data_IF_513304941745
#
_entry.id   IF_513304941745
#
_cell.length_a   1.000
_cell.length_b   1.000
_cell.length_c   1.000
_cell.angle_alpha   90.00
_cell.angle_beta   90.00
_cell.angle_gamma   90.00
#
_symmetry.space_group_name_H-M   'P 1'
#
loop_
_entity.id
_entity.type
_entity.pdbx_description
1 polymer ?
#
# COMPACT_ATOMS: atom_id res chain seq x y z
N UNK A 1 35.01 15.30 -8.67
CA UNK A 1 33.66 14.53 -7.29
C UNK A 1 33.56 15.17 -6.68
N UNK A 2 32.27 15.48 -6.32
CA UNK A 2 31.75 16.62 -5.31
C UNK A 2 31.73 15.60 -4.35
N UNK A 3 31.25 15.99 -2.63
CA UNK A 3 31.65 15.24 -1.74
C UNK A 3 30.52 16.00 -0.67
N UNK A 4 29.43 15.24 0.00
CA UNK A 4 28.28 15.83 0.51
C UNK A 4 28.65 14.64 1.78
N UNK A 5 28.30 15.61 3.28
CA UNK A 5 27.92 14.35 4.65
C UNK A 5 26.74 13.66 4.55
N UNK A 6 25.97 14.14 3.16
CA UNK A 6 24.60 13.07 3.25
C UNK A 6 24.21 13.15 1.31
N UNK A 7 24.46 11.15 1.22
CA UNK A 7 23.57 11.63 -0.08
C UNK A 7 22.00 10.65 0.40
N UNK A 8 20.99 10.93 -0.43
CA UNK A 8 19.80 10.19 -0.45
C UNK A 8 19.47 10.08 -2.06
N UNK A 9 19.11 8.47 -1.89
CA UNK A 9 18.73 8.31 -3.08
C UNK A 9 17.18 7.80 -3.32
N UNK A 10 16.59 9.03 -3.40
CA UNK A 10 14.85 8.67 -3.67
C UNK A 10 14.44 10.11 -3.04
N UNK A 11 13.47 10.67 -3.56
CA UNK A 11 12.65 12.09 -2.98
C UNK A 11 11.36 11.71 -2.42
N UNK A 12 10.71 9.95 -2.30
CA UNK A 12 9.54 9.93 -1.08
C UNK A 12 9.93 9.84 -0.08
N UNK A 13 9.83 8.82 0.91
CA UNK A 13 10.38 8.85 2.56
C UNK A 13 11.55 9.33 2.91
N UNK A 14 12.66 9.02 1.69
CA UNK A 14 14.02 9.64 1.69
C UNK A 14 14.21 11.28 2.02
N UNK A 15 12.96 12.08 1.67
CA UNK A 15 12.78 13.20 1.72
C UNK A 15 12.75 14.34 3.30
N UNK A 16 11.67 13.41 4.15
CA UNK A 16 11.10 13.01 5.10
C UNK A 16 12.17 13.46 6.44
N UNK A 17 13.78 12.85 5.96
CA UNK A 17 14.82 12.60 6.59
C UNK A 17 15.23 14.27 7.29
N UNK A 18 15.35 15.10 6.57
CA UNK A 18 16.22 16.35 5.57
C UNK A 18 15.25 17.05 7.29
N UNK A 19 15.54 17.91 7.91
CA UNK A 19 15.45 18.58 9.02
C UNK A 19 16.28 19.41 9.90
N UNK A 20 16.18 20.42 10.92
CA UNK A 20 16.63 20.74 11.20
C UNK A 20 18.00 20.13 11.83
N UNK A 21 17.83 19.42 12.72
CA UNK A 21 19.32 18.50 13.20
C UNK A 21 20.00 18.30 11.94
N UNK A 22 19.70 18.64 10.89
CA UNK A 22 20.76 18.27 9.86
C UNK A 22 21.44 19.98 8.68
N UNK A 23 20.50 20.81 9.39
CA UNK A 23 21.06 21.97 8.93
C UNK A 23 22.54 22.66 8.53
N UNK A 24 23.57 22.44 8.90
CA UNK A 24 24.59 21.75 8.98
C UNK A 24 25.12 21.61 7.78
N UNK A 25 24.79 20.37 7.73
CA UNK A 25 24.83 19.26 6.63
C UNK A 25 24.84 19.41 4.85
N UNK A 26 26.30 19.18 4.26
CA UNK A 26 25.90 19.38 2.89
C UNK A 26 25.20 18.15 2.27
N UNK A 27 23.95 18.02 1.80
CA UNK A 27 23.15 17.06 1.37
C UNK A 27 23.14 17.29 0.21
N UNK A 28 23.24 16.18 -0.73
CA UNK A 28 22.55 15.46 -2.07
C UNK A 28 21.05 14.66 -1.69
N UNK A 29 20.25 15.42 -2.86
CA UNK A 29 18.68 14.41 -2.99
C UNK A 29 18.86 14.21 -4.58
N UNK A 30 18.80 12.97 -4.79
CA UNK A 30 18.72 12.13 -5.98
C UNK A 30 16.84 11.66 -6.20
N UNK A 31 16.67 12.40 -7.30
CA UNK A 31 15.40 12.26 -8.06
C UNK A 31 15.23 12.06 -9.13
N UNK A 32 15.07 11.06 -9.94
CA UNK A 32 15.01 10.39 -10.93
C UNK A 32 13.50 11.18 -11.99
N UNK A 33 12.63 11.46 -10.55
CA UNK A 33 11.36 11.29 -11.05
C UNK A 33 10.48 13.03 -10.39
N UNK A 34 9.12 12.67 -10.38
CA UNK A 34 8.59 13.30 -9.03
C UNK A 34 8.94 13.71 -8.01
N UNK A 35 8.55 14.85 -7.24
CA UNK A 35 9.29 14.32 -5.77
C UNK A 35 7.25 14.44 -4.86
N UNK A 36 8.01 13.76 -3.85
CA UNK A 36 6.92 12.82 -2.95
C UNK A 36 6.90 11.53 -3.02
N UNK A 37 7.52 10.84 -4.55
CA UNK A 37 7.46 9.50 -4.39
C UNK A 37 6.11 8.83 -4.84
N UNK A 38 6.17 7.63 -4.63
CA UNK A 38 5.35 6.32 -5.05
C UNK A 38 3.57 6.87 -4.39
N UNK A 39 3.74 7.34 -3.14
CA UNK A 39 2.47 7.27 -2.51
C UNK A 39 1.79 8.72 -2.90
N UNK A 40 2.43 9.83 -2.75
CA UNK A 40 1.60 11.44 -3.21
C UNK A 40 1.22 11.07 -5.09
N UNK A 41 2.17 10.48 -5.93
CA UNK A 41 1.93 11.01 -7.23
C UNK A 41 1.21 9.55 -7.68
N UNK A 42 0.83 8.31 -7.14
CA UNK A 42 0.54 7.23 -8.03
C UNK A 42 0.18 6.20 -6.90
N UNK A 43 0.15 6.28 -6.09
CA UNK A 43 -0.13 5.37 -4.79
C UNK A 43 -1.39 5.63 -4.25
N UNK A 44 -0.87 5.74 -2.25
CA UNK A 44 -1.86 6.52 -1.61
C UNK A 44 -2.58 7.16 -1.80
N UNK A 45 -2.36 8.45 -2.02
CA UNK A 45 -3.22 9.70 -1.60
C UNK A 45 -4.23 9.47 -2.94
N UNK A 46 -3.73 9.35 -3.70
CA UNK A 46 -4.71 9.59 -5.33
C UNK A 46 -5.75 8.35 -5.43
N UNK A 47 -5.20 7.43 -5.01
CA UNK A 47 -6.20 6.43 -4.94
C UNK A 47 -7.22 6.42 -3.97
N UNK A 48 -6.49 6.97 -2.84
CA UNK A 48 -8.11 7.24 -1.76
C UNK A 48 -8.75 8.38 -2.45
N UNK A 49 -8.03 9.29 -2.91
CA UNK A 49 -9.24 10.42 -3.60
C UNK A 49 -10.01 9.53 -4.76
N UNK A 50 -9.72 8.63 -5.25
CA UNK A 50 -11.04 8.19 -6.50
C UNK A 50 -12.06 7.02 -5.59
N UNK A 51 -11.40 6.53 -4.42
CA UNK A 51 -11.83 6.07 -4.07
C UNK A 51 -12.95 6.37 -3.10
N UNK A 52 -12.92 7.27 -2.80
CA UNK A 52 -14.21 8.21 -1.64
C UNK A 52 -14.75 8.46 -2.89
N UNK A 53 -14.43 8.85 -3.99
CA UNK A 53 -15.29 9.47 -5.21
C UNK A 53 -16.70 8.03 -5.94
N UNK A 54 -15.63 6.88 -5.77
CA UNK A 54 -16.65 5.31 -6.15
C UNK A 54 -17.35 5.12 -5.22
N UNK A 55 -17.16 5.13 -3.84
CA UNK A 55 -18.16 5.18 -2.60
C UNK A 55 -19.04 6.08 -2.58
N UNK A 56 -18.81 7.38 -3.38
CA UNK A 56 -20.06 7.80 -3.26
C UNK A 56 -21.11 7.53 -4.39
N UNK A 57 -20.56 7.31 -5.36
CA UNK A 57 -21.34 6.76 -6.77
C UNK A 57 -21.95 5.09 -6.32
N UNK A 58 -21.21 4.45 -5.06
CA UNK A 58 -22.24 3.27 -4.65
C UNK A 58 -23.04 3.46 -3.40
N UNK A 59 -23.03 4.57 -2.93
CA UNK A 59 -24.03 5.47 -2.02
C UNK A 59 -25.06 6.03 -2.65
N UNK A 60 -24.90 5.90 -3.37
CA UNK A 60 -26.30 6.79 -4.45
C UNK A 60 -27.09 5.45 -5.39
N UNK A 61 -26.15 4.69 -5.65
CA UNK A 61 -26.89 3.20 -6.41
C UNK A 61 -27.17 2.38 -5.25
N UNK A 62 -27.38 2.42 -4.01
CA UNK A 62 -27.89 1.65 -3.01
C UNK A 62 -28.32 2.62 -1.84
N UNK A 63 -29.16 3.55 -1.96
CA UNK A 63 -29.84 4.77 -1.69
C UNK A 63 -31.18 4.24 -1.41
N UNK A 64 -32.05 3.13 -2.49
CA UNK A 64 -32.65 2.42 -2.46
C UNK A 64 -33.34 2.02 -1.12
N UNK A 65 -32.62 1.05 -0.82
CA UNK A 65 -32.48 0.17 0.23
C UNK A 65 -32.57 1.04 1.85
N UNK A 66 -32.57 1.90 1.56
CA UNK A 66 -32.42 3.01 3.00
C UNK A 66 -34.02 3.84 2.79
N UNK A 67 -34.86 3.79 1.62
CA UNK A 67 -35.69 4.43 0.92
C UNK A 67 -36.01 5.71 0.32
N UNK A 68 -34.37 5.83 0.41
CA UNK A 68 -34.37 7.37 -0.97
C UNK A 68 -33.65 6.91 -1.99
N UNK A 69 -34.86 7.38 -3.13
CA UNK A 69 -34.75 7.36 -4.72
C UNK A 69 -33.65 7.88 -4.76
N UNK A 70 -32.45 7.58 -5.40
CA UNK A 70 -31.55 8.38 -6.14
C UNK A 70 -30.80 7.54 -7.28
N UNK A 71 -30.47 8.77 -8.27
CA UNK A 71 -29.32 8.02 -9.51
C UNK A 71 -28.22 8.47 -9.61
N UNK A 72 -27.27 7.99 -10.47
CA UNK A 72 -26.28 8.82 -11.06
C UNK A 72 -26.96 9.32 -12.60
N UNK A 73 -26.63 10.03 -13.44
CA UNK A 73 -27.14 10.88 -14.10
C UNK A 73 -25.34 11.01 -15.33
N UNK A 74 -24.50 10.45 -14.40
CA UNK A 74 -23.19 9.94 -15.49
C UNK A 74 -21.96 10.68 -14.50
N UNK A 75 -20.80 10.17 -15.08
CA UNK A 75 -19.36 10.13 -14.26
C UNK A 75 -18.63 10.93 -15.23
N UNK A 76 -18.18 12.08 -14.77
CA UNK A 76 -17.62 13.17 -14.93
C UNK A 76 -15.99 12.86 -14.92
N UNK A 77 -15.55 11.79 -15.37
CA UNK A 77 -14.01 11.51 -15.48
C UNK A 77 -13.13 12.77 -15.21
N UNK A 78 -13.18 13.73 -16.33
CA UNK A 78 -12.57 14.59 -16.89
C UNK A 78 -12.41 15.27 -15.35
N UNK A 79 -13.29 15.89 -14.63
CA UNK A 79 -13.37 16.66 -13.51
C UNK A 79 -13.34 16.06 -12.04
N UNK A 80 -13.17 14.43 -11.80
CA UNK A 80 -12.81 13.88 -11.05
C UNK A 80 -11.58 13.61 -11.04
N UNK A 81 -10.62 13.58 -12.08
CA UNK A 81 -9.30 13.31 -12.51
C UNK A 81 -8.33 14.26 -12.25
N UNK A 82 -9.34 15.42 -12.57
CA UNK A 82 -8.50 16.79 -12.43
C UNK A 82 -7.99 17.46 -11.34
N UNK A 83 -9.37 17.03 -10.10
CA UNK A 83 -9.65 17.41 -8.64
C UNK A 83 -8.92 16.72 -8.01
N UNK A 84 -8.20 15.64 -8.50
CA UNK A 84 -7.11 14.79 -8.00
C UNK A 84 -5.74 15.42 -8.29
N UNK A 85 -5.44 15.50 -9.47
CA UNK A 85 -3.82 15.98 -9.50
C UNK A 85 -3.48 17.44 -9.67
N UNK A 86 -4.84 18.50 -10.01
CA UNK A 86 -4.61 19.94 -9.67
C UNK A 86 -3.92 19.92 -8.24
N UNK A 87 -4.59 18.76 -7.32
CA UNK A 87 -4.00 18.91 -6.02
C UNK A 87 -2.62 18.76 -5.44
N UNK A 88 -2.13 16.78 -6.67
CA UNK A 88 -1.32 16.39 -5.91
C UNK A 88 -0.20 17.11 -6.85
N UNK A 89 0.17 17.48 -7.77
CA UNK A 89 1.17 18.21 -8.97
C UNK A 89 1.71 19.07 -8.30
N UNK A 90 0.70 20.37 -7.88
CA UNK A 90 1.36 21.47 -7.20
C UNK A 90 1.79 21.64 -5.74
N UNK A 91 1.78 20.30 -5.11
CA UNK A 91 2.59 19.64 -4.05
C UNK A 91 3.72 19.20 -4.69
N UNK A 92 3.73 18.09 -5.04
CA UNK A 92 5.01 17.65 -5.80
C UNK A 92 6.33 18.52 -6.12
N UNK A 93 5.34 19.56 -7.00
CA UNK A 93 6.23 20.45 -7.92
C UNK A 93 6.67 21.31 -6.61
N UNK A 94 5.96 21.65 -5.36
CA UNK A 94 6.40 22.45 -4.41
C UNK A 94 7.56 22.25 -3.61
N UNK A 95 7.21 20.83 -3.39
CA UNK A 95 8.40 19.91 -2.77
C UNK A 95 9.94 20.14 -3.11
N UNK A 96 9.39 20.10 -4.76
CA UNK A 96 10.98 19.99 -5.19
C UNK A 96 11.39 21.28 -5.62
N UNK A 97 10.51 22.10 -5.66
CA UNK A 97 10.74 23.85 -5.80
C UNK A 97 11.72 24.16 -4.21
N UNK A 98 10.85 24.06 -2.84
CA UNK A 98 11.20 23.93 -1.34
C UNK A 98 12.58 23.48 -1.41
N UNK A 99 12.81 22.07 -1.80
CA UNK A 99 14.56 21.72 -1.86
C UNK A 99 15.38 22.26 -2.48
N UNK A 100 14.75 22.94 -3.79
CA UNK A 100 15.91 23.55 -5.09
C UNK A 100 16.21 24.91 -4.83
N UNK A 101 15.94 25.35 -4.04
CA UNK A 101 15.98 27.19 -3.88
C UNK A 101 16.06 27.69 -2.37
N UNK A 102 15.17 26.70 -1.07
CA UNK A 102 14.94 27.30 -0.08
C UNK A 102 15.39 26.29 0.74
N UNK A 103 16.10 25.49 0.68
CA UNK A 103 16.98 24.94 1.36
C UNK A 103 18.61 24.79 0.86
N UNK A 104 19.23 25.95 1.21
CA UNK A 104 20.77 26.31 0.71
C UNK A 104 21.62 25.20 1.20
N UNK A 105 21.63 24.48 2.23
CA UNK A 105 22.24 23.37 2.48
C UNK A 105 22.11 21.79 1.62
N UNK A 106 21.21 21.86 0.94
CA UNK A 106 20.70 20.57 -0.15
C UNK A 106 20.80 21.28 -1.25
N UNK A 107 21.38 20.33 -2.00
CA UNK A 107 21.78 20.38 -3.54
C UNK A 107 20.88 18.95 -4.21
N UNK A 108 19.88 19.22 -4.98
CA UNK A 108 19.19 18.71 -5.66
C UNK A 108 19.34 18.05 -7.65
N UNK A 109 19.62 16.60 -7.15
CA UNK A 109 20.32 16.32 -8.67
C UNK A 109 19.10 15.44 -9.16
N UNK A 110 18.71 16.19 -10.08
CA UNK A 110 17.51 15.35 -10.96
C UNK A 110 18.05 14.35 -11.86
N UNK A 111 18.04 13.23 -11.72
CA UNK A 111 18.19 12.12 -12.53
C UNK A 111 18.48 10.86 -11.76
N UNK A 112 18.82 10.15 -12.48
CA UNK A 112 18.54 8.18 -12.05
C UNK A 112 20.02 8.11 -11.46
N UNK A 113 20.23 7.95 -9.63
CA UNK A 113 21.33 7.80 -8.96
C UNK A 113 21.50 5.94 -9.01
N UNK A 114 22.88 6.06 -9.40
CA UNK A 114 23.28 4.54 -8.97
C UNK A 114 24.90 4.15 -8.38
N UNK A 115 24.75 3.30 -7.80
CA UNK A 115 26.48 2.95 -6.97
C UNK A 115 27.21 2.49 -8.64
N UNK A 116 28.46 2.98 -7.96
CA UNK A 116 29.55 3.37 -8.76
C UNK A 116 30.77 2.81 -8.03
N UNK A 117 30.52 2.56 -6.84
CA UNK A 117 31.17 1.95 -5.90
C UNK A 117 30.92 2.52 -4.31
N UNK A 118 31.45 2.27 -3.62
CA UNK A 118 31.31 2.00 -1.95
C UNK A 118 30.79 3.55 -1.71
N UNK A 119 29.69 4.11 -1.36
CA UNK A 119 28.72 5.74 -1.33
C UNK A 119 29.24 6.21 -2.27
N UNK A 120 29.97 6.17 -3.65
CA UNK A 120 30.13 6.56 -4.42
C UNK A 120 28.45 6.33 -5.85
N UNK A 121 27.96 7.37 -6.04
CA UNK A 121 26.97 7.81 -6.98
C UNK A 121 27.20 8.13 -8.47
N UNK A 122 26.92 7.95 -9.57
CA UNK A 122 27.00 8.32 -10.36
C UNK A 122 25.13 9.07 -10.90
N UNK A 123 24.97 10.35 -11.08
CA UNK A 123 23.66 10.76 -11.21
C UNK A 123 23.52 10.64 -12.88
N UNK A 124 22.44 10.32 -13.53
CA UNK A 124 22.21 10.58 -15.03
C UNK A 124 21.35 11.72 -14.88
N UNK A 125 21.89 12.94 -14.81
CA UNK A 125 21.39 14.23 -15.50
C UNK A 125 21.67 14.59 -16.76
N UNK A 126 20.35 15.59 -17.26
CA UNK A 126 19.89 15.62 -18.61
C UNK A 126 21.68 16.49 -19.14
N UNK A 127 22.26 17.37 -18.07
CA UNK A 127 23.64 17.50 -18.56
C UNK A 127 24.92 17.22 -18.55
N UNK A 128 24.94 15.80 -18.61
CA UNK A 128 25.41 14.44 -18.67
C UNK A 128 25.86 14.05 -17.08
N UNK A 129 26.42 12.89 -16.63
CA UNK A 129 26.65 11.85 -15.97
C UNK A 129 27.55 12.71 -14.85
N UNK A 130 27.11 12.99 -13.56
CA UNK A 130 27.57 13.52 -12.39
C UNK A 130 27.96 12.75 -11.02
N UNK A 131 29.18 12.63 -10.71
CA UNK A 131 29.99 11.79 -9.80
C UNK A 131 29.99 12.48 -8.33
N UNK A 132 29.06 11.76 -7.47
CA UNK A 132 29.07 12.64 -6.19
C UNK A 132 29.50 11.69 -5.32
N UNK A 133 30.18 11.60 -3.88
CA UNK A 133 30.30 11.01 -2.84
C UNK A 133 29.53 11.05 -1.82
N UNK A 134 29.02 10.33 -0.55
CA UNK A 134 28.56 10.79 0.61
C UNK A 134 29.48 10.26 1.47
N UNK A 135 29.69 11.42 2.89
CA UNK A 135 30.09 10.61 3.84
C UNK A 135 28.97 9.70 4.40
N UNK A 136 27.54 9.96 4.40
CA UNK A 136 26.80 8.69 4.76
C UNK A 136 25.63 8.70 2.98
N UNK A 137 24.86 7.67 3.11
CA UNK A 137 24.05 7.35 1.82
C UNK A 137 23.16 6.92 2.74
N UNK A 138 21.26 7.45 1.98
CA UNK A 138 20.45 6.65 2.24
C UNK A 138 19.73 6.32 1.15
N UNK A 139 19.65 5.38 1.09
CA UNK A 139 19.13 4.59 0.24
C UNK A 139 17.79 4.29 0.14
N UNK A 140 16.59 5.45 -0.67
CA UNK A 140 14.94 4.69 -0.43
C UNK A 140 14.59 5.19 -1.67
N UNK A 141 14.82 4.39 -2.64
CA UNK A 141 14.67 4.41 -4.07
C UNK A 141 13.35 3.71 -4.39
N UNK A 142 12.66 3.19 -3.67
CA UNK A 142 11.16 2.29 -3.24
C UNK A 142 11.32 1.33 -4.26
N UNK A 143 10.19 0.79 -4.88
CA UNK A 143 9.88 0.03 -5.66
C UNK A 143 9.18 0.34 -7.01
N UNK A 144 8.99 -0.75 -7.77
CA UNK A 144 8.05 -0.72 -9.40
C UNK A 144 7.15 -2.09 -9.47
N UNK A 145 6.21 -1.40 -10.37
CA UNK A 145 5.60 -2.85 -10.59
C UNK A 145 6.25 -3.67 -11.12
N UNK A 146 5.38 -5.08 -10.60
CA UNK A 146 5.99 -5.93 -11.44
C UNK A 146 5.18 -6.76 -12.72
N UNK A 147 6.12 -6.20 -13.65
CA UNK A 147 5.54 -6.93 -15.02
C UNK A 147 5.80 -8.36 -15.59
N UNK A 148 4.83 -9.05 -15.72
CA UNK A 148 4.66 -10.27 -15.84
C UNK A 148 5.15 -10.65 -17.56
N UNK A 149 6.09 -11.98 -17.60
CA UNK A 149 6.11 -12.30 -18.68
C UNK A 149 5.49 -12.82 -19.33
N UNK A 150 4.53 -12.27 -19.98
CA UNK A 150 3.40 -13.30 -21.07
C UNK A 150 3.26 -12.43 -22.45
N UNK A 151 3.37 -13.18 -23.19
CA UNK A 151 3.69 -13.43 -24.68
C UNK A 151 2.31 -12.25 -25.32
N UNK A 152 2.43 -11.48 -25.80
CA UNK A 152 1.79 -10.25 -26.42
C UNK A 152 1.25 -9.30 -25.28
N UNK A 153 1.48 -8.97 -24.10
CA UNK A 153 1.19 -8.32 -23.09
C UNK A 153 1.78 -6.95 -23.46
N UNK A 154 3.36 -6.56 -23.84
CA UNK A 154 3.69 -5.43 -24.05
C UNK A 154 3.27 -5.27 -25.54
N UNK A 155 3.03 -6.07 -26.86
CA UNK A 155 2.26 -5.12 -27.87
C UNK A 155 0.68 -4.83 -27.81
N UNK A 156 -0.05 -5.23 -26.72
CA UNK A 156 -1.49 -4.98 -26.91
C UNK A 156 -1.53 -3.53 -26.17
N UNK A 157 -0.03 -3.24 -25.40
CA UNK A 157 0.14 -1.90 -24.25
C UNK A 157 -0.59 -2.27 -22.90
N UNK A 158 -0.48 -2.08 -21.74
CA UNK A 158 -1.33 -2.18 -20.64
C UNK A 158 -0.87 -0.74 -19.85
N UNK A 159 -1.78 -0.67 -18.50
CA UNK A 159 -1.39 0.23 -17.28
C UNK A 159 -1.05 -0.30 -16.33
N UNK A 160 -0.54 0.32 -15.33
CA UNK A 160 -0.10 -0.13 -13.85
C UNK A 160 -0.50 1.08 -12.70
N UNK A 161 -0.52 0.94 -11.74
CA UNK A 161 -0.74 1.62 -10.81
C UNK A 161 -0.24 3.01 -10.89
N UNK A 162 0.99 3.43 -12.00
CA UNK A 162 1.63 4.09 -12.12
C UNK A 162 0.75 5.40 -12.99
N UNK A 163 -0.09 4.55 -13.72
CA UNK A 163 -0.91 5.73 -14.68
C UNK A 163 -1.83 5.62 -14.79
N UNK A 164 -2.45 4.27 -14.89
CA UNK A 164 -4.14 4.11 -14.79
C UNK A 164 -5.15 5.21 -14.43
N UNK A 165 -4.04 5.87 -13.40
CA UNK A 165 -5.36 6.84 -12.55
C UNK A 165 -5.21 8.13 -13.19
N UNK A 166 -4.45 8.11 -14.21
CA UNK A 166 -4.25 9.34 -15.43
C UNK A 166 -5.03 9.56 -16.71
N UNK A 167 -5.37 7.88 -16.63
CA UNK A 167 -6.15 7.60 -18.48
C UNK A 167 -6.96 9.15 -18.82
N UNK A 168 -7.20 8.95 -20.18
CA UNK A 168 -8.00 10.31 -20.79
C UNK A 168 -9.03 9.94 -20.52
N UNK A 169 -9.86 8.29 -20.67
CA UNK A 169 -10.86 7.90 -20.28
C UNK A 169 -11.15 6.93 -19.65
N UNK A 170 -12.37 6.96 -18.84
CA UNK A 170 -12.72 5.79 -18.35
C UNK A 170 -13.04 4.39 -19.43
N UNK A 171 -12.07 2.87 -19.13
CA UNK A 171 -12.04 2.05 -19.74
C UNK A 171 -13.55 1.45 -19.62
N UNK A 172 -13.95 1.18 -21.14
CA UNK A 172 -15.01 0.45 -21.39
C UNK A 172 -15.32 -0.82 -20.61
N UNK A 173 -14.02 -1.76 -20.98
CA UNK A 173 -13.50 -3.24 -20.41
C UNK A 173 -12.25 -3.04 -20.07
N UNK A 174 -12.29 -3.13 -18.51
CA UNK A 174 -10.97 -3.25 -17.88
C UNK A 174 -10.63 -4.94 -17.48
N UNK A 175 -9.31 -5.36 -18.07
CA UNK A 175 -8.54 -6.64 -17.83
C UNK A 175 -7.82 -6.57 -16.54
N UNK A 176 -7.96 -6.69 -15.26
CA UNK A 176 -7.09 -6.68 -13.71
C UNK A 176 -6.33 -8.27 -14.07
N UNK A 177 -5.17 -8.15 -13.94
CA UNK A 177 -3.73 -8.90 -13.89
C UNK A 177 -3.70 -8.87 -11.99
N UNK A 178 -3.65 -9.96 -11.39
CA UNK A 178 -3.72 -9.72 -10.09
C UNK A 178 -4.81 -9.46 -9.60
N UNK A 179 -4.88 -10.05 -8.05
CA UNK A 179 -5.94 -9.91 -7.10
C UNK A 179 -5.50 -9.60 -5.52
N UNK A 180 -4.57 -8.38 -5.74
CA UNK A 180 -4.02 -8.12 -4.45
C UNK A 180 -4.54 -6.51 -4.47
N UNK A 181 -3.88 -6.08 -3.18
CA UNK A 181 -4.66 -5.17 -2.45
C UNK A 181 -5.15 -3.47 -3.71
N UNK A 182 -3.88 -3.59 -4.53
CA UNK A 182 -3.84 -2.54 -6.07
C UNK A 182 -4.81 -3.24 -6.94
N UNK A 183 -4.88 -4.32 -7.10
CA UNK A 183 -5.99 -4.85 -8.09
C UNK A 183 -7.39 -4.26 -7.54
N UNK A 184 -8.07 -5.12 -6.27
CA UNK A 184 -9.13 -4.52 -6.18
C UNK A 184 -9.35 -3.54 -5.60
N UNK A 185 -8.58 -2.76 -5.25
CA UNK A 185 -8.86 -1.22 -5.20
C UNK A 185 -9.09 -0.46 -6.47
N UNK A 186 -7.98 -0.58 -7.25
CA UNK A 186 -8.55 0.39 -8.89
C UNK A 186 -9.54 -1.16 -9.65
N UNK A 187 -9.85 -1.78 -9.18
CA UNK A 187 -11.43 -2.41 -9.86
C UNK A 187 -12.61 -1.86 -9.03
N UNK A 188 -12.74 -1.88 -7.75
CA UNK A 188 -13.47 -1.04 -7.09
C UNK A 188 -14.22 0.37 -7.82
N UNK A 189 -12.86 1.12 -7.86
CA UNK A 189 -12.58 2.57 -8.46
C UNK A 189 -13.32 2.50 -10.07
N UNK A 190 -12.38 1.80 -10.47
CA UNK A 190 -13.08 1.94 -12.23
C UNK A 190 -14.35 1.23 -12.64
N UNK A 191 -14.63 0.09 -11.27
CA UNK A 191 -15.82 -0.72 -11.53
C UNK A 191 -17.46 0.61 -10.93
N UNK A 192 -16.72 1.46 -10.14
CA UNK A 192 -18.40 2.45 -9.92
C UNK A 192 -17.84 3.38 -10.89
N UNK A 193 -17.08 4.09 -11.82
CA UNK A 193 -17.15 5.02 -12.96
C UNK A 193 -17.70 3.87 -14.69
N UNK A 194 -18.02 2.60 -14.22
CA UNK A 194 -18.69 2.37 -15.52
C UNK A 194 -18.15 1.32 -16.22
N UNK A 195 -16.86 0.94 -16.06
CA UNK A 195 -16.21 -0.03 -16.71
C UNK A 195 -16.57 -1.27 -15.61
N UNK A 196 -16.79 -2.43 -17.09
CA UNK A 196 -17.06 -3.47 -17.20
C UNK A 196 -15.36 -4.00 -16.67
N UNK A 197 -15.51 -4.95 -15.29
CA UNK A 197 -14.35 -5.38 -15.15
C UNK A 197 -13.95 -6.62 -15.00
N UNK A 198 -12.72 -7.32 -15.44
CA UNK A 198 -12.75 -8.87 -15.50
C UNK A 198 -11.51 -8.75 -14.51
N UNK A 199 -11.34 -9.87 -13.55
CA UNK A 199 -10.04 -9.76 -12.90
C UNK A 199 -9.66 -11.23 -12.93
N UNK A 200 -7.82 -11.48 -13.04
CA UNK A 200 -7.80 -12.38 -13.26
C UNK A 200 -6.54 -12.96 -12.26
N UNK A 201 -6.90 -14.08 -11.65
CA UNK A 201 -6.19 -14.48 -10.14
C UNK A 201 -5.64 -15.68 -10.29
N UNK A 202 -4.17 -16.32 -9.88
CA UNK A 202 -3.81 -17.55 -10.24
C UNK A 202 -4.45 -18.23 -8.65
N UNK A 203 -4.58 -17.20 -7.63
CA UNK A 203 -5.56 -18.08 -6.69
C UNK A 203 -6.40 -18.12 -6.32
N UNK A 204 -7.07 -19.09 -5.50
CA UNK A 204 -8.76 -19.61 -5.46
C UNK A 204 -9.56 -18.21 -4.91
N UNK A 205 -8.88 -17.27 -4.30
CA UNK A 205 -9.58 -16.15 -3.41
C UNK A 205 -8.82 -14.23 -3.85
N UNK A 206 -9.47 -13.61 -3.75
CA UNK A 206 -8.56 -12.57 -3.62
C UNK A 206 -7.94 -11.94 -2.23
N UNK A 207 -7.19 -11.11 -2.31
CA UNK A 207 -6.78 -10.73 -1.31
C UNK A 207 -5.70 -11.73 -0.17
N UNK A 208 -5.66 -12.84 -0.93
CA UNK A 208 -5.19 -14.37 -0.15
C UNK A 208 -3.97 -14.03 0.68
N UNK A 209 -3.41 -13.01 1.50
CA UNK A 209 -2.91 -12.62 2.71
C UNK A 209 -3.79 -12.19 3.82
N UNK A 210 -4.71 -11.87 3.80
CA UNK A 210 -6.33 -11.55 4.30
C UNK A 210 -6.14 -12.94 5.83
N UNK A 211 -6.47 -12.78 6.38
CA UNK A 211 -7.39 -14.34 7.16
C UNK A 211 -8.67 -14.74 6.37
N UNK A 212 -8.59 -15.38 5.66
CA UNK A 212 -9.35 -16.69 5.18
C UNK A 212 -10.88 -16.41 5.63
N UNK A 213 -11.32 -15.49 6.32
CA UNK A 213 -12.80 -15.35 6.44
C UNK A 213 -12.97 -13.84 5.80
N UNK A 214 -11.79 -13.19 5.96
CA UNK A 214 -12.24 -11.69 5.31
C UNK A 214 -11.91 -11.81 3.83
N UNK A 215 -10.66 -12.51 3.51
CA UNK A 215 -10.81 -13.51 1.96
C UNK A 215 -11.56 -13.76 1.08
N UNK A 216 -12.28 -15.02 2.14
CA UNK A 216 -14.09 -15.36 1.40
C UNK A 216 -14.80 -14.13 1.53
N UNK A 217 -15.00 -13.20 2.19
CA UNK A 217 -16.01 -12.36 2.20
C UNK A 217 -15.66 -11.36 1.19
N UNK A 218 -14.87 -10.56 0.76
CA UNK A 218 -14.41 -9.71 -0.09
C UNK A 218 -14.52 -10.84 -1.35
N UNK A 219 -13.86 -11.57 -1.74
CA UNK A 219 -14.03 -12.66 -2.82
C UNK A 219 -15.18 -12.81 -3.10
N UNK A 220 -16.60 -13.12 -2.53
CA UNK A 220 -18.02 -13.41 -2.44
C UNK A 220 -18.06 -12.00 -2.84
N UNK A 221 -18.04 -10.93 -2.40
CA UNK A 221 -18.44 -9.31 -2.50
C UNK A 221 -18.31 -8.77 -3.97
N UNK A 222 -16.83 -9.46 -4.36
CA UNK A 222 -16.59 -8.84 -5.52
C UNK A 222 -16.78 -9.94 -6.61
N UNK A 223 -17.25 -10.90 -6.62
CA UNK A 223 -17.87 -11.77 -7.81
C UNK A 223 -19.40 -11.44 -7.85
N UNK A 224 -19.98 -10.96 -6.88
CA UNK A 224 -21.14 -10.36 -7.07
C UNK A 224 -21.65 -8.92 -8.14
N UNK A 225 -20.03 -8.14 -8.33
CA UNK A 225 -20.09 -7.04 -8.71
C UNK A 225 -19.27 -7.24 -10.43
N UNK A 226 -18.57 -8.26 -10.46
CA UNK A 226 -17.36 -8.38 -11.63
C UNK A 226 -17.09 -10.03 -11.50
N UNK A 227 -16.58 -10.05 -13.25
CA UNK A 227 -16.34 -11.04 -13.77
C UNK A 227 -15.19 -11.36 -12.83
N UNK A 228 -14.98 -13.01 -12.08
CA UNK A 228 -13.87 -13.20 -11.50
C UNK A 228 -13.12 -14.66 -11.84
N UNK A 229 -11.71 -14.80 -12.64
CA UNK A 229 -11.43 -15.66 -13.17
C UNK A 229 -9.96 -15.74 -11.83
N UNK A 230 -10.89 -16.99 -10.98
CA UNK A 230 -9.80 -17.21 -9.95
C UNK A 230 -9.12 -18.59 -10.91
N UNK A 231 -8.07 -19.28 -9.51
CA UNK A 231 -7.32 -20.66 -9.64
C UNK A 231 -6.98 -20.57 -11.75
N UNK A 232 -6.87 -19.49 -12.14
CA UNK A 232 -6.33 -19.65 -13.68
C UNK A 232 -5.38 -18.27 -13.87
N UNK A 233 -4.17 -17.97 -14.99
CA UNK A 233 -4.00 -16.91 -15.14
C UNK A 233 -3.94 -17.24 -16.64
N UNK A 234 -3.63 -16.04 -17.36
CA UNK A 234 -3.32 -15.59 -18.50
C UNK A 234 -2.23 -16.02 -18.73
N UNK A 235 -2.23 -16.71 -20.48
CA UNK A 235 -1.44 -17.56 -20.94
C UNK A 235 -0.56 -16.47 -22.40
N UNK A 236 -1.58 -15.47 -22.80
CA UNK A 236 -0.99 -14.82 -24.38
C UNK A 236 -2.32 -13.84 -23.94
N UNK A 237 -1.55 -12.39 -24.56
CA UNK A 237 -2.32 -11.54 -25.20
C UNK A 237 -2.13 -10.98 -26.57
N UNK A 238 -3.24 -10.68 -27.57
CA UNK A 238 -3.50 -10.29 -28.77
C UNK A 238 -4.05 -8.90 -29.44
N UNK A 239 -4.20 -8.64 -29.87
CA UNK A 239 -4.70 -7.33 -30.59
C UNK A 239 -5.56 -7.81 -31.72
N UNK A 240 -6.88 -7.38 -31.73
CA UNK A 240 -8.06 -7.86 -32.98
C UNK A 240 -8.98 -6.68 -32.60
N UNK A 241 -8.45 -5.93 -34.34
CA UNK A 241 -9.25 -4.47 -34.25
C UNK A 241 -9.06 -4.04 -32.79
N UNK A 242 -10.05 -3.13 -31.96
CA UNK A 242 -9.88 -2.21 -31.46
C UNK A 242 -9.97 -3.15 -29.76
N UNK A 243 -10.10 -4.88 -30.08
CA UNK A 243 -9.91 -5.24 -28.65
C UNK A 243 -8.98 -6.04 -28.34
N UNK A 244 -8.90 -6.13 -27.26
CA UNK A 244 -7.77 -6.76 -26.37
C UNK A 244 -8.08 -8.55 -26.16
N UNK A 245 -7.93 -9.23 -26.72
CA UNK A 245 -7.93 -10.79 -26.14
C UNK A 245 -6.98 -11.25 -24.91
N UNK A 246 -7.20 -11.45 -23.92
CA UNK A 246 -6.46 -12.17 -22.83
C UNK A 246 -6.83 -14.25 -23.08
N UNK A 247 -5.93 -14.83 -23.40
CA UNK A 247 -6.29 -16.28 -23.48
C UNK A 247 -5.84 -16.87 -22.26
N UNK A 248 -6.86 -17.59 -21.53
CA UNK A 248 -6.69 -18.30 -20.42
C UNK A 248 -6.01 -19.56 -20.22
N UNK A 249 -5.33 -19.76 -19.34
CA UNK A 249 -4.64 -21.45 -19.43
C UNK A 249 -5.39 -22.63 -19.70
N UNK A 250 -6.78 -22.76 -19.47
CA UNK A 250 -8.04 -23.30 -19.98
C UNK A 250 -8.28 -22.93 -21.79
N UNK A 251 -7.64 -22.51 -22.50
CA UNK A 251 -7.70 -21.56 -23.69
C UNK A 251 -9.26 -21.01 -24.07
N UNK A 252 -9.76 -20.52 -22.95
CA UNK A 252 -11.14 -19.55 -22.56
C UNK A 252 -10.34 -18.02 -22.93
N UNK A 253 -11.16 -16.72 -23.64
CA UNK A 253 -10.94 -15.51 -24.19
C UNK A 253 -11.99 -14.21 -23.07
N UNK A 254 -11.04 -13.78 -22.79
CA UNK A 254 -11.59 -12.40 -22.08
C UNK A 254 -11.40 -11.07 -23.32
N UNK A 255 -12.64 -10.52 -23.34
CA UNK A 255 -12.30 -9.40 -24.47
C UNK A 255 -12.57 -8.30 -23.97
N UNK A 256 -11.44 -7.14 -24.05
CA UNK A 256 -11.35 -6.38 -23.30
C UNK A 256 -10.98 -4.93 -24.21
N UNK A 257 -10.44 -3.81 -23.46
CA UNK A 257 -10.03 -2.45 -24.42
C UNK A 257 -9.01 -2.20 -23.54
N UNK A 258 -8.69 -2.73 -22.38
CA UNK A 258 -7.79 -2.01 -21.58
C UNK A 258 -7.18 -3.50 -20.84
N UNK A 259 -5.73 -3.24 -20.39
CA UNK A 259 -4.86 -3.92 -19.08
C UNK A 259 -4.31 -3.21 -18.40
N UNK A 260 -4.76 -3.59 -16.99
CA UNK A 260 -4.57 -3.30 -15.95
C UNK A 260 -3.08 -4.66 -15.08
N UNK A 261 -1.68 -4.49 -15.22
CA UNK A 261 -1.43 -4.98 -14.60
C UNK A 261 -1.05 -4.65 -12.93
N UNK A 262 -1.70 -5.66 -11.80
CA UNK A 262 -1.51 -5.21 -10.94
C UNK A 262 -0.98 -6.48 -9.97
N UNK A 263 -0.04 -7.31 -10.42
CA UNK A 263 0.53 -8.59 -10.12
C UNK A 263 1.90 -8.70 -8.92
N UNK A 264 1.88 -7.39 -8.29
CA UNK A 264 2.91 -7.13 -7.51
C UNK A 264 4.02 -5.89 -7.69
N UNK A 265 4.78 -5.90 -6.84
CA UNK A 265 5.74 -4.75 -6.87
C UNK A 265 7.36 -5.53 -6.61
N UNK A 266 8.30 -4.65 -7.37
CA UNK A 266 9.91 -5.47 -6.80
C UNK A 266 10.57 -4.03 -6.19
N UNK A 267 11.34 -4.02 -5.46
CA UNK A 267 12.16 -3.42 -4.63
C UNK A 267 13.55 -2.98 -6.33
N UNK A 268 13.64 -1.78 -5.98
CA UNK A 268 14.65 -0.70 -6.96
C UNK A 268 15.99 -1.06 -6.73
N UNK A 269 16.31 -2.40 -6.38
CA UNK A 269 17.89 -2.90 -6.03
C UNK A 269 18.55 -2.80 -7.56
N UNK A 270 18.50 -3.48 -8.33
CA UNK A 270 18.66 -3.62 -10.01
C UNK A 270 19.43 -1.86 -10.08
N UNK A 271 18.16 -0.89 -10.58
CA UNK A 271 17.99 0.39 -10.72
C UNK A 271 18.97 1.29 -10.28
N UNK A 272 19.31 1.00 -9.21
CA UNK A 272 20.24 1.84 -7.80
C UNK A 272 21.94 1.02 -8.27
N UNK A 273 21.41 -0.05 -8.91
CA UNK A 273 23.26 -1.05 -9.28
C UNK A 273 23.69 -1.26 -8.00
N UNK A 274 23.00 -2.02 -6.75
CA UNK A 274 22.83 -1.55 -5.23
C UNK A 274 24.71 -3.02 -5.20
N UNK A 275 24.47 -3.94 -6.59
CA UNK A 275 26.40 -4.61 -6.21
C UNK A 275 27.12 -4.16 -6.79
N UNK A 276 27.23 -3.00 -7.12
CA UNK A 276 28.41 -1.90 -7.33
C UNK A 276 28.73 -0.98 -6.79
N UNK A 277 27.61 -1.05 -5.12
CA UNK A 277 28.01 -0.23 -4.10
C UNK A 277 28.01 -1.43 -2.98
N UNK A 278 28.61 -3.24 -3.05
CA UNK A 278 28.79 -3.80 -2.29
C UNK A 278 28.02 -3.82 -1.56
N UNK A 279 26.18 -3.65 -1.53
CA UNK A 279 25.21 -4.05 -0.85
C UNK A 279 24.74 -5.28 -0.67
N UNK A 280 24.41 -5.84 0.06
CA UNK A 280 23.85 -7.33 0.45
C UNK A 280 22.54 -7.22 -0.36
N UNK A 281 21.85 -8.48 -0.63
CA UNK A 281 20.83 -8.62 -0.96
C UNK A 281 19.71 -9.23 -0.52
N UNK A 282 19.01 -9.51 0.30
CA UNK A 282 18.07 -10.28 1.04
C UNK A 282 17.55 -11.56 -0.19
N UNK A 283 17.30 -12.48 0.66
CA UNK A 283 17.30 -14.13 -0.63
C UNK A 283 15.48 -13.55 -0.92
N UNK A 284 14.41 -12.56 -0.45
CA UNK A 284 13.18 -11.67 -1.03
C UNK A 284 13.85 -10.99 -1.76
N UNK A 285 14.81 -10.58 -1.88
CA UNK A 285 15.30 -9.60 -3.55
C UNK A 285 14.64 -8.27 -3.13
N UNK A 286 15.27 -7.85 -1.37
CA UNK A 286 15.08 -6.20 -1.33
C UNK A 286 16.90 -5.70 -0.83
N UNK A 287 16.91 -4.75 -0.25
CA UNK A 287 18.40 -4.61 0.55
C UNK A 287 18.32 -5.34 1.94
N UNK A 288 19.48 -6.08 2.14
CA UNK A 288 19.96 -6.05 3.39
C UNK A 288 19.69 -5.29 4.34
N UNK A 289 19.06 -5.31 5.85
CA UNK A 289 19.23 -4.18 6.62
C UNK A 289 19.11 -4.50 7.95
N UNK A 290 19.82 -4.40 8.97
CA UNK A 290 19.29 -4.67 10.16
C UNK A 290 18.60 -3.93 10.97
N UNK A 291 18.16 -3.99 12.28
CA UNK A 291 16.94 -3.62 13.09
C UNK A 291 17.54 -1.99 13.58
N UNK A 292 18.37 -1.45 12.52
CA UNK A 292 18.84 0.06 12.48
C UNK A 292 18.74 0.81 11.43
N UNK A 293 18.21 -0.10 10.40
CA UNK A 293 18.24 0.55 9.07
C UNK A 293 19.46 0.49 8.71
N UNK A 294 21.03 -0.13 9.01
CA UNK A 294 22.11 0.17 7.89
C UNK A 294 22.05 -1.46 7.36
N UNK A 295 23.15 -1.57 6.27
CA UNK A 295 23.36 -2.29 5.81
C UNK A 295 24.72 -2.73 5.78
N UNK A 296 24.95 -3.59 5.31
CA UNK A 296 26.33 -4.22 5.47
C UNK A 296 27.42 -3.36 5.29
N UNK A 297 27.47 -2.34 4.60
CA UNK A 297 28.41 -1.20 4.23
C UNK A 297 28.18 -0.33 5.01
N UNK A 298 29.56 0.02 5.76
CA UNK A 298 29.58 1.34 6.98
C UNK A 298 29.37 2.73 6.28
N UNK A 299 28.24 3.08 6.81
CA UNK A 299 27.36 4.82 6.42
C UNK A 299 26.69 4.43 4.89
N UNK A 300 26.16 3.16 4.82
CA UNK A 300 24.99 3.31 3.51
C UNK A 300 24.10 2.38 4.78
N UNK A 301 22.71 3.05 4.61
CA UNK A 301 21.48 3.13 5.29
C UNK A 301 20.16 2.94 4.06
N UNK A 302 19.26 1.62 4.25
CA UNK A 302 18.28 2.06 3.23
C UNK A 302 16.46 2.06 4.29
N UNK A 303 15.62 2.85 3.55
CA UNK A 303 14.26 2.31 4.03
C UNK A 303 13.48 2.47 3.10
N UNK A 304 12.51 1.97 3.34
CA UNK A 304 10.87 1.95 2.48
C UNK A 304 11.10 0.64 1.63
N UNK A 305 10.58 0.85 0.56
CA UNK A 305 9.99 -0.47 -0.03
C UNK A 305 11.19 -1.09 -0.80
N UNK A 306 12.63 -0.48 -0.83
CA UNK A 306 13.50 -1.08 -1.19
C UNK A 306 14.26 -2.17 -0.30
N UNK A 307 14.13 -1.93 1.44
CA UNK A 307 14.42 -3.16 1.96
C UNK A 307 12.96 -3.71 3.10
N UNK A 308 12.33 -2.86 3.22
CA UNK A 308 10.97 -3.20 4.35
C UNK A 308 10.10 -4.27 3.66
N UNK A 309 10.23 -5.21 4.30
CA UNK A 309 9.40 -6.20 4.19
C UNK A 309 7.78 -5.97 3.77
N UNK A 310 7.82 -4.88 4.05
CA UNK A 310 5.84 -3.90 3.96
C UNK A 310 6.62 -2.93 3.41
N UNK A 311 6.04 -3.33 1.82
CA UNK A 311 5.75 -1.63 1.25
C UNK A 311 4.72 -0.83 1.24
N UNK A 312 4.75 -0.41 2.71
CA UNK A 312 3.35 0.22 3.45
C UNK A 312 4.21 1.91 3.57
N UNK A 313 3.44 3.17 3.36
CA UNK A 313 4.36 4.35 3.53
C UNK A 313 4.03 4.76 4.94
N UNK A 314 3.48 4.19 6.32
CA UNK A 314 3.61 4.49 7.42
C UNK A 314 4.81 3.47 7.69
N UNK A 315 5.03 2.38 7.23
CA UNK A 315 6.39 1.89 7.71
C UNK A 315 7.46 2.54 7.23
N UNK A 316 7.45 2.57 5.90
CA UNK A 316 8.53 3.45 5.21
C UNK A 316 8.85 5.01 6.59
N UNK A 317 7.59 5.68 6.43
CA UNK A 317 7.35 7.04 7.77
C UNK A 317 8.30 6.61 8.88
N UNK A 318 8.02 5.38 9.71
CA UNK A 318 8.79 4.94 11.06
C UNK A 318 10.64 4.73 11.00
N UNK A 319 10.72 4.23 9.46
CA UNK A 319 12.12 3.76 9.07
C UNK A 319 12.96 5.22 9.04
N UNK A 320 12.05 5.57 8.29
CA UNK A 320 12.89 7.45 8.23
C UNK A 320 13.01 7.93 9.26
N UNK A 321 12.21 8.82 10.37
CA UNK A 321 12.14 8.16 12.05
C UNK A 321 13.64 7.81 12.29
N UNK A 322 13.64 6.59 12.41
CA UNK A 322 14.74 5.92 12.69
C UNK A 322 16.18 5.94 12.43
N UNK A 323 16.25 6.20 10.93
CA UNK A 323 17.33 6.54 10.28
C UNK A 323 17.57 7.74 10.64
N UNK A 324 16.87 9.04 10.23
CA UNK A 324 16.76 10.31 11.07
C UNK A 324 17.54 10.34 12.27
N UNK A 325 17.24 9.79 13.44
CA UNK A 325 17.69 9.61 14.58
C UNK A 325 18.96 8.92 14.76
N UNK A 326 18.89 7.86 13.76
CA UNK A 326 20.74 7.12 14.32
C UNK A 326 21.92 7.48 13.33
N UNK A 327 21.24 8.80 12.29
CA UNK A 327 22.24 9.79 11.52
C UNK A 327 22.60 10.98 12.45
N UNK A 328 22.15 11.19 13.33
CA UNK A 328 22.12 12.11 14.46
C UNK A 328 22.90 11.87 15.64
N UNK A 329 22.61 10.69 15.86
CA UNK A 329 22.38 10.11 17.19
C UNK A 329 23.66 8.81 17.20
N UNK A 330 25.02 8.76 16.78
CA UNK A 330 25.48 7.50 16.06
C UNK A 330 25.55 6.23 17.61
N UNK A 331 25.65 6.90 18.50
CA UNK A 331 25.70 6.63 20.02
C UNK A 331 24.87 5.72 20.51
N UNK A 332 23.49 6.11 20.01
CA UNK A 332 22.39 6.29 20.79
C UNK A 332 21.00 5.47 20.16
N UNK A 333 21.46 4.20 19.34
CA UNK A 333 20.72 3.77 18.03
C UNK A 333 19.39 3.59 18.11
N UNK A 334 18.24 3.80 17.47
CA UNK A 334 16.84 2.98 17.52
C UNK A 334 16.85 2.23 16.87
N UNK A 335 15.80 1.33 16.88
CA UNK A 335 15.67 -0.23 16.43
C UNK A 335 14.26 -0.09 15.54
N UNK A 336 13.81 -0.93 14.27
CA UNK A 336 12.88 -0.75 14.28
C UNK A 336 12.15 -1.87 14.85
N UNK A 337 11.13 -2.09 14.78
CA UNK A 337 10.02 -3.11 15.40
C UNK A 337 8.92 -3.05 14.08
N UNK A 338 9.21 -4.61 13.35
CA UNK A 338 8.24 -4.87 12.04
C UNK A 338 7.09 -5.63 12.76
N UNK A 339 7.18 -6.24 14.44
CA UNK A 339 5.89 -6.76 14.58
C UNK A 339 4.77 -5.91 14.82
N UNK A 340 3.57 -6.77 14.50
CA UNK A 340 2.22 -6.38 14.10
C UNK A 340 1.85 -4.92 13.47
N UNK A 341 2.62 -5.28 12.63
CA UNK A 341 2.16 -4.18 11.19
C UNK A 341 1.09 -4.13 10.72
N UNK A 342 -0.10 -3.15 11.04
CA UNK A 342 -0.90 -2.77 10.43
C UNK A 342 -1.11 -2.62 9.06
N UNK A 343 -2.39 -2.96 8.17
CA UNK A 343 -2.74 -2.39 7.14
C UNK A 343 -3.81 -2.45 6.74
N UNK A 344 -4.11 -1.73 5.73
CA UNK A 344 -5.81 -1.60 5.31
C UNK A 344 -5.77 -1.52 3.33
N UNK A 345 -6.99 -2.41 3.09
CA UNK A 345 -7.70 -2.29 1.29
C UNK A 345 -8.78 -1.32 2.01
N UNK A 346 -8.64 -0.29 1.20
CA UNK A 346 -9.58 0.60 0.43
C UNK A 346 -10.54 -0.14 -0.78
N UNK A 347 -11.13 -0.65 -0.24
CA UNK A 347 -12.07 -1.15 -1.22
C UNK A 347 -13.80 -1.08 -0.73
N UNK A 348 -14.74 -0.91 -0.97
CA UNK A 348 -16.08 -1.16 -0.31
C UNK A 348 -16.41 -2.57 -0.61
N UNK A 349 -16.56 -3.05 0.59
CA UNK A 349 -16.42 -3.18 2.25
C UNK A 349 -15.05 -2.96 1.94
N UNK A 350 -14.60 -1.99 3.03
CA UNK A 350 -13.10 -1.39 3.63
C UNK A 350 -12.41 -2.89 4.41
N UNK A 351 -11.29 -3.24 4.05
CA UNK A 351 -10.65 -4.34 5.10
C UNK A 351 -9.62 -3.22 5.91
N UNK A 352 -9.25 -3.92 7.10
CA UNK A 352 -8.14 -3.79 8.07
C UNK A 352 -7.52 -4.64 8.90
N UNK A 353 -6.40 -4.92 9.08
CA UNK A 353 -5.69 -5.91 9.75
C UNK A 353 -4.25 -5.31 10.75
N UNK A 354 -4.46 -6.50 11.81
CA UNK A 354 -2.98 -6.19 12.64
C UNK A 354 -2.85 -7.00 13.01
N UNK A 355 -1.25 -7.96 12.94
CA UNK A 355 -1.10 -9.27 13.94
C UNK A 355 -1.42 -10.25 13.08
N UNK A 356 -1.14 -11.39 13.41
CA UNK A 356 -1.06 -12.95 12.95
C UNK A 356 -3.04 -13.26 12.07
N UNK A 357 -3.04 -13.91 11.05
CA UNK A 357 -4.68 -14.61 10.80
C UNK A 357 -4.64 -15.54 11.68
N UNK A 358 -5.75 -15.99 11.40
CA UNK A 358 -5.77 -17.42 13.10
C UNK A 358 -5.13 -18.64 12.19
N UNK A 359 -4.42 -19.15 11.04
CA UNK A 359 -3.90 -19.91 10.27
C UNK A 359 -2.78 -19.43 11.21
N UNK A 360 -1.60 -18.52 11.07
CA UNK A 360 -0.65 -18.00 11.50
C UNK A 360 -0.30 -18.40 12.77
N UNK A 361 -1.31 -17.74 13.79
CA UNK A 361 -1.19 -17.95 15.05
C UNK A 361 -1.57 -19.44 15.23
N UNK A 362 -2.47 -20.35 14.96
CA UNK A 362 -2.17 -21.73 15.09
C UNK A 362 -1.33 -22.02 14.39
N UNK A 363 -0.22 -22.23 13.23
CA UNK A 363 0.82 -22.70 12.93
C UNK A 363 2.11 -22.15 13.91
N UNK A 364 2.13 -21.42 14.36
CA UNK A 364 2.95 -20.62 15.54
C UNK A 364 2.74 -21.13 16.84
N UNK A 365 2.34 -22.11 17.07
CA UNK A 365 1.70 -23.09 18.37
C UNK A 365 0.92 -22.55 19.22
N UNK A 366 0.19 -21.59 18.97
CA UNK A 366 -0.26 -20.85 20.05
C UNK A 366 -1.83 -20.90 20.07
N UNK A 367 -1.96 -21.23 21.56
CA UNK A 367 -3.52 -21.89 21.69
C UNK A 367 -4.56 -20.74 21.74
N UNK A 368 -5.16 -20.58 20.44
CA UNK A 368 -5.89 -19.02 20.10
C UNK A 368 -7.41 -19.13 20.34
N UNK A 369 -7.81 -18.60 21.19
CA UNK A 369 -9.83 -18.38 20.98
C UNK A 369 -9.94 -16.87 20.03
N UNK A 370 -10.99 -17.23 19.10
CA UNK A 370 -11.54 -16.47 18.22
C UNK A 370 -12.90 -16.12 18.51
N UNK A 371 -13.12 -14.66 18.30
CA UNK A 371 -14.52 -13.87 18.49
C UNK A 371 -14.30 -13.42 17.37
N UNK A 372 -16.15 -13.19 16.68
CA UNK A 372 -16.75 -12.69 15.74
C UNK A 372 -17.58 -12.39 15.96
N UNK A 373 -17.66 -10.58 15.45
CA UNK A 373 -18.82 -9.75 15.79
C UNK A 373 -19.31 -9.16 14.27
N UNK A 374 -20.55 -10.05 14.01
CA UNK A 374 -21.02 -9.22 12.71
C UNK A 374 -21.49 -7.65 12.82
N UNK A 375 -21.50 -7.00 11.97
CA UNK A 375 -22.32 -5.29 11.86
C UNK A 375 -23.92 -5.57 11.93
N UNK A 376 -24.12 -6.27 11.40
CA UNK A 376 -25.86 -6.56 11.60
C UNK A 376 -26.51 -6.99 13.09
N UNK A 377 -25.34 -7.12 13.80
CA UNK A 377 -25.59 -7.49 15.28
C UNK A 377 -25.81 -6.51 16.42
N UNK A 378 -25.25 -5.48 15.96
CA UNK A 378 -25.17 -3.66 16.29
C UNK A 378 -25.99 -2.84 16.02
N UNK A 379 -26.67 -1.89 17.06
CA UNK A 379 -27.51 -0.85 16.44
C UNK A 379 -27.12 0.14 15.41
N UNK A 380 -25.81 0.24 14.81
CA UNK A 380 -25.33 0.92 13.98
C UNK A 380 -25.28 0.57 12.79
N UNK A 381 -25.04 -1.11 13.12
CA UNK A 381 -25.33 -2.08 11.54
C UNK A 381 -26.44 -2.26 11.00
N UNK A 382 -27.45 -1.74 11.81
CA UNK A 382 -29.07 -2.05 11.19
C UNK A 382 -29.35 -0.35 10.65
N UNK A 383 -28.80 0.50 11.07
CA UNK A 383 -28.85 1.66 10.48
C UNK A 383 -28.00 2.06 8.83
N UNK A 384 -27.14 0.74 9.13
CA UNK A 384 -26.36 0.94 7.28
C UNK A 384 -27.03 -0.15 6.68
N UNK A 385 -27.65 -0.90 7.36
CA UNK A 385 -28.43 -1.97 6.50
C UNK A 385 -27.17 -3.25 6.13
N UNK A 386 -26.54 -3.43 7.16
CA UNK A 386 -24.91 -4.02 7.00
C UNK A 386 -25.33 -5.61 7.30
N UNK A 387 -25.44 -6.04 6.18
CA UNK A 387 -25.23 -7.70 6.89
C UNK A 387 -24.06 -8.74 6.55
N UNK A 388 -23.47 -8.62 6.12
CA UNK A 388 -21.88 -9.15 5.73
C UNK A 388 -20.69 -8.80 6.38
N UNK A 389 -20.27 -7.40 6.94
CA UNK A 389 -19.45 -7.32 7.45
C UNK A 389 -19.19 -7.39 8.79
N UNK A 390 -17.65 -7.66 9.35
CA UNK A 390 -17.82 -8.24 10.67
C UNK A 390 -16.06 -7.51 11.15
N UNK A 391 -15.90 -7.93 12.48
CA UNK A 391 -14.47 -7.83 13.65
C UNK A 391 -14.47 -9.36 13.95
N UNK A 392 -13.33 -9.23 13.38
CA UNK A 392 -12.69 -11.44 14.03
C UNK A 392 -11.59 -11.08 14.69
N UNK A 393 -11.65 -11.21 16.05
CA UNK A 393 -10.33 -11.11 16.94
C UNK A 393 -9.95 -12.32 17.41
N UNK A 394 -8.63 -12.57 17.33
CA UNK A 394 -7.86 -13.92 17.46
C UNK A 394 -6.87 -13.37 18.86
N UNK A 395 -7.01 -14.37 19.75
CA UNK A 395 -6.72 -14.07 21.19
C UNK A 395 -5.63 -15.34 21.73
N UNK A 396 -4.27 -15.13 22.43
CA UNK A 396 -3.71 -16.56 23.32
C UNK A 396 -4.60 -16.65 24.65
N UNK A 397 -5.19 -17.60 24.47
CA UNK A 397 -5.72 -18.16 25.89
C UNK A 397 -4.94 -17.67 26.69
N UNK A 398 -3.73 -18.10 26.53
CA UNK A 398 -2.68 -18.00 27.86
C UNK A 398 -2.60 -16.35 28.76
N UNK A 399 -2.02 -15.71 27.89
CA UNK A 399 -1.90 -14.23 27.94
C UNK A 399 -3.09 -13.65 27.84
N UNK A 400 -4.50 -13.92 27.60
CA UNK A 400 -5.42 -13.15 27.05
C UNK A 400 -5.14 -11.83 26.64
N UNK A 401 -4.18 -11.82 25.36
CA UNK A 401 -3.86 -11.11 24.49
C UNK A 401 -4.16 -10.75 23.14
N UNK A 402 -4.87 -10.12 22.20
CA UNK A 402 -4.89 -10.10 21.14
C UNK A 402 -3.56 -10.27 20.63
N UNK A 403 -3.57 -11.36 19.18
CA UNK A 403 -2.55 -12.07 18.66
C UNK A 403 -2.29 -11.53 17.04
N UNK A 404 -3.86 -11.43 16.66
CA UNK A 404 -4.13 -10.81 15.23
C UNK A 404 -5.63 -10.31 15.58
N UNK A 405 -6.54 -9.17 14.76
CA UNK A 405 -7.46 -8.26 14.95
C UNK A 405 -7.61 -8.15 13.01
N UNK A 406 -8.87 -8.78 13.09
CA UNK A 406 -9.22 -8.59 11.30
C UNK A 406 -10.52 -7.69 11.13
N UNK A 407 -11.23 -7.05 10.26
CA UNK A 407 -12.15 -6.02 9.87
C UNK A 407 -12.52 -6.02 9.02
N UNK A 408 -13.36 -6.42 8.06
CA UNK A 408 -13.72 -6.00 6.95
C UNK A 408 -15.90 -5.29 7.15
N UNK A 409 -15.87 -4.08 6.92
CA UNK A 409 -16.35 -3.55 6.63
C UNK A 409 -16.47 -2.08 6.63
N UNK A 410 -17.67 -0.63 6.93
CA UNK A 410 -17.65 0.52 7.07
C UNK A 410 -16.43 0.69 7.51
N UNK A 411 -15.94 1.57 7.90
CA UNK A 411 -14.83 2.62 8.57
C UNK A 411 -13.85 1.59 9.03
N UNK A 412 -13.18 0.28 8.75
CA UNK A 412 -12.35 -0.73 9.28
C UNK A 412 -10.94 0.06 9.41
N UNK A 413 -10.80 0.20 8.20
CA UNK A 413 -9.18 1.57 8.68
C UNK A 413 -9.12 2.54 9.90
N UNK A 414 -10.41 3.12 10.50
CA UNK A 414 -10.29 3.37 11.54
C UNK A 414 -10.59 2.93 12.60
N UNK A 415 -11.55 2.02 12.48
CA UNK A 415 -12.40 0.99 13.64
C UNK A 415 -10.65 0.25 14.42
N UNK A 416 -9.70 -0.55 13.46
CA UNK A 416 -8.77 -1.24 13.68
C UNK A 416 -7.64 -0.72 14.46
N UNK A 417 -7.81 1.09 15.10
CA UNK A 417 -6.70 1.53 15.39
C UNK A 417 -6.83 1.20 16.86
N UNK A 418 -7.83 1.49 17.41
CA UNK A 418 -8.06 0.77 18.75
C UNK A 418 -7.55 -0.04 19.04
N UNK A 419 -7.66 -1.37 18.29
CA UNK A 419 -7.41 -2.95 18.69
C UNK A 419 -5.16 -2.79 18.32
N UNK A 420 -4.84 -2.02 17.43
CA UNK A 420 -3.33 -1.72 17.44
C UNK A 420 -3.02 -1.32 18.46
N UNK A 421 -3.82 -0.30 19.42
CA UNK A 421 -2.77 0.07 20.60
C UNK A 421 -2.88 -0.84 21.41
N UNK A 422 -3.96 -1.69 21.77
CA UNK A 422 -4.48 -2.64 22.52
C UNK A 422 -2.91 -3.67 22.32
N UNK A 423 -2.86 -4.04 21.43
CA UNK A 423 -1.92 -4.66 20.75
C UNK A 423 -0.39 -4.51 21.38
N UNK A 424 -0.02 -3.22 20.59
CA UNK A 424 1.03 -2.50 20.87
C UNK A 424 1.25 -2.50 22.63
N UNK A 425 0.28 -2.07 23.46
CA UNK A 425 0.72 -1.73 24.93
C UNK A 425 0.21 -2.86 25.70
N UNK A 426 0.22 -4.15 24.76
CA UNK A 426 0.04 -5.24 25.54
C UNK A 426 -0.91 -5.15 26.40
N UNK A 427 -2.22 -4.57 26.34
CA UNK A 427 -3.12 -4.73 27.20
C UNK A 427 -3.90 -6.05 27.05
N UNK A 428 -4.49 -6.58 28.05
CA UNK A 428 -5.47 -7.47 27.82
C UNK A 428 -6.73 -7.35 26.99
N UNK A 429 -7.90 -8.62 26.28
CA UNK A 429 -8.82 -8.59 26.12
C UNK A 429 -9.82 -7.72 27.28
N UNK A 430 -9.90 -8.34 28.78
CA UNK A 430 -10.76 -8.05 29.52
C UNK A 430 -10.41 -6.05 29.81
N UNK A 431 -9.56 -6.03 29.63
CA UNK A 431 -9.13 -4.18 29.72
C UNK A 431 -9.51 -3.71 28.50
N UNK A 432 -9.35 -3.97 27.11
CA UNK A 432 -10.14 -3.63 26.30
C UNK A 432 -11.09 -3.36 26.10
N UNK A 433 -11.87 -4.56 26.55
CA UNK A 433 -13.39 -4.26 26.76
C UNK A 433 -14.22 -3.66 27.89
N UNK A 434 -13.83 -3.41 29.10
CA UNK A 434 -14.22 -2.78 29.63
C UNK A 434 -13.44 -2.04 30.72
N UNK A 435 -11.87 -1.34 30.13
CA UNK A 435 -11.69 0.05 30.62
C UNK A 435 -11.64 0.88 30.46
N UNK A 436 -12.58 1.09 29.32
CA UNK A 436 -13.20 1.96 28.79
C UNK A 436 -14.68 2.28 28.38
N UNK A 437 -15.41 3.48 28.16
CA UNK A 437 -16.79 3.92 27.14
C UNK A 437 -16.37 3.49 26.35
N UNK A 438 -17.43 2.80 25.76
CA UNK A 438 -17.77 2.85 24.03
C UNK A 438 -18.81 3.72 23.67
N UNK A 439 -18.98 4.57 22.80
CA UNK A 439 -20.19 5.44 22.05
C UNK A 439 -20.80 4.44 21.95
N UNK A 440 -22.59 4.42 22.41
CA UNK A 440 -23.36 3.95 21.95
C UNK A 440 -24.76 4.91 21.29
N UNK A 441 -25.19 4.69 20.20
CA UNK A 441 -25.26 3.55 19.35
C UNK A 441 -23.83 3.91 17.99
N UNK A 442 -23.08 3.29 17.87
CA UNK A 442 -21.52 3.86 17.13
C UNK A 442 -21.15 2.45 16.67
N UNK A 443 -20.18 2.66 15.62
CA UNK A 443 -19.45 1.03 15.32
C UNK A 443 -18.49 0.87 16.05
N UNK A 444 -17.93 1.45 16.82
CA UNK A 444 -17.11 0.55 18.40
C UNK A 444 -17.55 -0.15 18.82
N UNK A 445 -19.12 -0.28 19.13
CA UNK A 445 -19.59 -1.81 19.84
C UNK A 445 -19.29 -2.94 18.76
N UNK A 446 -19.26 -2.82 17.61
CA UNK A 446 -18.53 -4.03 16.83
C UNK A 446 -17.20 -4.50 17.48
N UNK A 447 -16.58 -3.65 17.85
CA UNK A 447 -15.33 -4.02 18.53
C UNK A 447 -15.18 -4.39 20.10
N UNK A 448 -15.89 -3.69 20.68
CA UNK A 448 -16.27 -3.82 22.34
C UNK A 448 -17.23 -5.20 22.43
N UNK A 449 -18.36 -5.83 21.44
CA UNK A 449 -18.60 -6.98 21.16
C UNK A 449 -17.92 -8.03 20.75
N UNK A 450 -17.03 -8.31 19.92
CA UNK A 450 -16.00 -8.81 19.86
C UNK A 450 -15.13 -9.49 20.88
N UNK A 451 -14.90 -8.69 21.45
CA UNK A 451 -14.60 -7.96 22.88
C UNK A 451 -14.37 -9.23 23.74
N UNK A 452 -16.16 -8.94 24.11
CA UNK A 452 -16.70 -9.27 25.22
C UNK A 452 -16.86 -11.00 24.88
N UNK A 453 -17.07 -11.38 23.59
CA UNK A 453 -17.42 -12.78 23.10
C UNK A 453 -16.65 -14.03 24.04
N UNK A 454 -15.27 -13.49 24.08
CA UNK A 454 -14.26 -14.26 24.99
C UNK A 454 -14.74 -14.79 26.27
N UNK A 455 -14.12 -15.95 26.75
CA UNK A 455 -14.95 -16.40 28.16
C UNK A 455 -14.18 -15.36 29.27
N UNK A 456 -15.04 -14.85 30.29
CA UNK A 456 -14.21 -14.02 31.39
C UNK A 456 -13.44 -15.54 32.18
N UNK A 457 -12.44 -15.13 33.11
CA UNK A 457 -11.89 -15.76 33.71
C UNK A 457 -12.69 -16.26 35.22
#
# INVERSE_FOLDING_TARGET
MEQYDLVILGAGSGNSIIGPAMDDWKIALVEEWVFGGTCLNRGCIPTKMFVHTADTVLHVEHAARLGVDAHVDGIRWADIRNRVFDRIDPIAAGGARYRTYDCPNVTVHAGRGRFVGERRIEVATSDGPVQIEGRQVVVAAGARPMIPDIPGLAEVGYSTSDDIMRVEVVPEHLIVLGGGFIACELAHVFGAFGSRITIVQRSAQLLRAEDHDVAAAITADFAARFDLRLGTAVTRFERRGERIIATLRDGSEIDGTHVLVATGRIPNIDTVDAAAGGLEIHPAGRLQVDSAQRTNVPGVWALGDISSPHMLKHVANHEARVVLHNLTNPDDLWHTDHTNIPHAVFTNPQIAAVGCTEAEARAHGIDVMVATQYYRDVAYGWALEDTTSFCKLIADRATRRLVGAHIIGPHASSLIQQLIQGIVHGDTIDAMARGQYYIHPALGEVVENALLQFPTT
#
